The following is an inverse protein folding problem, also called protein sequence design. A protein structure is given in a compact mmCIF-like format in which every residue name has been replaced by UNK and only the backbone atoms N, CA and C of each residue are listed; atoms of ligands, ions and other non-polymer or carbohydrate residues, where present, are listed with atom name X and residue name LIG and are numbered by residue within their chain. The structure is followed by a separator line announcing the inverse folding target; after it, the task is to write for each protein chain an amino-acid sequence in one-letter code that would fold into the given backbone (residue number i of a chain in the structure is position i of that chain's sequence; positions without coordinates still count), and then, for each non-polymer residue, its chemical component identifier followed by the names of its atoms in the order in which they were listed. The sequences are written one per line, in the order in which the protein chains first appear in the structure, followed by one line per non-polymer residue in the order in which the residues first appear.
data_IF_654065546231
#
_entry.id   IF_654065546231
#
_cell.length_a   1.000
_cell.length_b   1.000
_cell.length_c   1.000
_cell.angle_alpha   90.00
_cell.angle_beta   90.00
_cell.angle_gamma   90.00
#
_symmetry.space_group_name_H-M   'P 1'
#
loop_
_entity.id
_entity.type
_entity.pdbx_description
1 polymer ?
#
# COMPACT_ATOMS: atom_id res chain seq x y z
N UNK A 1 70.30 26.46 -44.74
CA UNK A 1 70.84 28.14 -45.04
C UNK A 1 70.06 28.43 -44.32
N UNK A 2 70.16 30.31 -43.30
CA UNK A 2 69.83 31.43 -43.43
C UNK A 2 68.22 30.86 -42.20
N UNK A 3 68.93 31.14 -40.64
CA UNK A 3 68.77 31.85 -39.79
C UNK A 3 67.53 33.16 -40.43
N UNK A 4 67.05 33.45 -38.94
CA UNK A 4 66.84 34.79 -38.59
C UNK A 4 65.77 34.46 -37.21
N UNK A 5 66.54 35.22 -35.96
CA UNK A 5 66.47 36.06 -35.31
C UNK A 5 64.77 36.47 -34.45
N UNK A 6 64.30 36.61 -34.41
CA UNK A 6 63.38 38.10 -33.61
C UNK A 6 62.35 37.42 -32.56
N UNK A 7 63.08 38.07 -31.27
CA UNK A 7 62.70 39.05 -30.54
C UNK A 7 61.52 38.82 -29.38
N UNK A 8 62.04 38.31 -27.89
CA UNK A 8 61.17 39.06 -27.01
C UNK A 8 60.48 39.77 -27.07
N UNK A 9 58.74 39.62 -26.90
CA UNK A 9 57.86 40.91 -26.02
C UNK A 9 57.53 40.51 -24.63
N UNK A 10 58.35 40.84 -23.21
CA UNK A 10 57.51 40.95 -22.63
C UNK A 10 56.34 41.60 -21.77
N UNK A 11 55.15 40.84 -22.11
CA UNK A 11 53.93 41.92 -21.26
C UNK A 11 53.42 41.20 -20.20
N UNK A 12 54.01 41.81 -19.47
CA UNK A 12 53.56 41.29 -17.44
C UNK A 12 51.71 41.80 -17.55
N UNK A 13 51.20 40.62 -17.77
CA UNK A 13 49.83 40.59 -17.11
C UNK A 13 49.57 40.56 -16.00
N UNK A 14 48.58 41.89 -15.47
CA UNK A 14 48.25 42.05 -14.05
C UNK A 14 47.50 41.40 -13.48
N UNK A 15 47.50 39.91 -13.17
CA UNK A 15 46.25 39.26 -12.38
C UNK A 15 45.19 39.98 -11.95
N UNK A 16 44.01 40.33 -12.27
CA UNK A 16 43.04 40.63 -11.65
C UNK A 16 42.78 38.99 -10.81
N UNK A 17 42.82 38.94 -9.49
CA UNK A 17 42.40 37.77 -8.27
C UNK A 17 40.80 38.66 -8.48
N UNK A 18 40.19 37.75 -8.86
CA UNK A 18 38.43 37.88 -8.83
C UNK A 18 38.55 36.99 -7.58
N UNK A 19 37.39 37.72 -6.71
CA UNK A 19 37.11 36.89 -5.44
C UNK A 19 36.24 36.06 -5.42
N UNK A 20 36.19 34.97 -6.09
CA UNK A 20 35.19 33.10 -5.90
C UNK A 20 34.12 34.09 -4.19
N UNK A 21 33.30 34.20 -5.24
CA UNK A 21 31.87 34.43 -4.60
C UNK A 21 31.83 32.76 -4.18
N UNK A 22 32.40 32.22 -3.19
CA UNK A 22 31.50 30.93 -2.67
C UNK A 22 30.23 31.35 -2.10
N UNK A 23 29.26 30.70 -3.29
CA UNK A 23 27.67 30.35 -2.66
C UNK A 23 27.85 29.61 -1.72
N UNK A 24 27.23 30.45 -0.45
CA UNK A 24 26.83 29.41 0.69
C UNK A 24 25.76 28.06 0.28
N UNK A 25 27.07 27.03 0.48
CA UNK A 25 26.40 25.73 0.54
C UNK A 25 24.93 25.72 1.34
N UNK A 26 23.70 26.11 0.58
CA UNK A 26 22.40 25.47 1.15
C UNK A 26 22.38 24.45 2.24
N UNK A 27 23.20 24.69 3.67
CA UNK A 27 22.25 23.30 4.01
C UNK A 27 21.20 22.53 3.72
N UNK A 28 21.30 21.52 2.73
CA UNK A 28 20.12 21.05 2.25
C UNK A 28 19.04 20.47 3.96
N UNK A 29 18.16 21.28 4.34
CA UNK A 29 17.39 20.44 5.60
C UNK A 29 17.18 19.92 5.93
N UNK A 30 17.61 18.74 6.85
CA UNK A 30 17.15 17.64 7.36
C UNK A 30 16.28 16.75 6.64
N UNK A 31 16.09 15.67 6.06
CA UNK A 31 14.80 15.28 5.54
C UNK A 31 13.47 14.66 6.97
N UNK A 32 12.77 15.45 6.35
CA UNK A 32 11.82 15.24 7.18
C UNK A 32 11.26 13.86 8.10
N UNK A 33 11.46 13.29 9.48
CA UNK A 33 10.57 12.08 9.86
C UNK A 33 9.67 11.57 9.37
N UNK A 34 9.56 10.55 8.98
CA UNK A 34 7.93 10.14 8.26
C UNK A 34 7.18 10.04 9.67
N UNK A 35 7.56 9.58 10.20
CA UNK A 35 6.50 9.38 11.20
C UNK A 35 6.17 10.51 12.46
N UNK A 36 6.65 11.18 12.58
CA UNK A 36 6.58 12.90 12.86
C UNK A 36 5.47 13.47 11.72
N UNK A 37 5.74 13.36 10.29
CA UNK A 37 5.28 13.80 9.32
C UNK A 37 4.04 13.08 8.57
N UNK A 38 3.89 11.77 9.47
CA UNK A 38 2.49 10.87 9.00
C UNK A 38 1.58 11.39 10.33
N UNK A 39 2.29 11.74 11.69
CA UNK A 39 1.44 12.26 13.02
C UNK A 39 0.83 13.52 12.87
N UNK A 40 1.23 14.30 12.10
CA UNK A 40 0.66 16.17 11.86
C UNK A 40 -0.36 15.53 10.51
N UNK A 41 -0.73 14.69 10.01
CA UNK A 41 -1.89 14.50 9.17
C UNK A 41 -2.77 13.82 9.55
N UNK A 42 -3.09 13.65 10.85
CA UNK A 42 -4.01 12.89 11.53
C UNK A 42 -5.02 14.01 12.57
N UNK A 43 -5.20 14.66 11.73
CA UNK A 43 -6.26 15.74 11.70
C UNK A 43 -7.55 15.12 11.12
N UNK A 44 -8.64 15.49 12.09
CA UNK A 44 -10.19 14.79 12.38
C UNK A 44 -10.67 15.04 10.92
N UNK A 45 -11.97 14.58 10.05
CA UNK A 45 -12.14 15.20 8.88
C UNK A 45 -11.33 15.12 7.94
N UNK A 46 -9.92 15.24 8.22
CA UNK A 46 -8.78 15.03 6.48
C UNK A 46 -8.50 13.44 6.64
N UNK A 47 -7.67 12.98 5.38
CA UNK A 47 -7.16 11.99 4.70
C UNK A 47 -6.14 11.82 3.71
N UNK A 48 -6.05 11.07 3.28
CA UNK A 48 -5.15 10.43 1.88
C UNK A 48 -6.36 9.52 1.08
N UNK A 49 -5.88 9.70 -0.36
CA UNK A 49 -6.29 8.91 -1.24
C UNK A 49 -5.07 8.51 -1.75
N UNK A 50 -5.08 6.69 -2.42
CA UNK A 50 -4.53 6.09 -3.01
C UNK A 50 -4.88 5.40 -4.25
N UNK A 51 -3.80 4.93 -4.92
CA UNK A 51 -4.06 3.97 -6.30
C UNK A 51 -3.05 2.73 -5.87
N UNK A 52 -3.21 1.48 -6.19
CA UNK A 52 -2.48 0.44 -6.26
C UNK A 52 -2.34 -0.85 -7.13
N UNK A 53 -1.51 -1.39 -7.50
CA UNK A 53 -1.69 -2.19 -8.61
C UNK A 53 -0.92 -3.58 -7.82
N UNK A 54 -1.29 -4.68 -8.01
CA UNK A 54 -0.51 -5.56 -7.61
C UNK A 54 -0.09 -7.01 -9.14
N UNK A 55 0.85 -6.71 -8.40
CA UNK A 55 1.41 -7.99 -9.71
C UNK A 55 1.81 -9.71 -9.18
N UNK A 56 1.49 -10.04 -10.08
CA UNK A 56 2.31 -11.63 -9.68
C UNK A 56 3.12 -12.21 -11.13
N UNK A 57 4.09 -12.82 -10.42
CA UNK A 57 4.90 -13.14 -11.72
C UNK A 57 5.80 -14.22 -11.28
N UNK A 58 6.86 -14.86 -12.20
CA UNK A 58 7.57 -16.28 -11.63
C UNK A 58 8.82 -16.06 -11.95
N UNK A 59 9.51 -14.96 -12.08
CA UNK A 59 10.26 -14.00 -12.91
C UNK A 59 11.34 -13.62 -13.96
N UNK A 60 10.60 -14.12 -14.64
CA UNK A 60 10.65 -13.15 -16.52
C UNK A 60 9.10 -12.86 -16.67
N UNK A 61 8.24 -13.08 -16.07
CA UNK A 61 7.37 -13.09 -16.70
C UNK A 61 6.43 -12.19 -15.36
N UNK A 62 5.52 -10.95 -15.68
CA UNK A 62 4.62 -10.30 -14.72
C UNK A 62 3.66 -9.96 -15.01
N UNK A 63 2.39 -10.44 -14.47
CA UNK A 63 1.05 -9.50 -14.93
C UNK A 63 0.69 -8.46 -13.85
N UNK A 64 -0.32 -7.91 -14.03
CA UNK A 64 -1.20 -7.23 -13.33
C UNK A 64 -2.69 -8.00 -12.79
N UNK A 65 -2.16 -8.49 -11.50
CA UNK A 65 -3.64 -9.13 -11.09
C UNK A 65 -4.73 -8.74 -10.66
N UNK A 66 -3.97 -7.57 -9.38
CA UNK A 66 -5.41 -6.83 -8.88
C UNK A 66 -5.03 -5.28 -8.72
N UNK A 67 -5.82 -4.27 -9.21
CA UNK A 67 -5.99 -3.14 -8.81
C UNK A 67 -7.13 -2.80 -7.66
N UNK A 68 -6.31 -1.16 -7.22
CA UNK A 68 -6.96 -1.00 -6.01
C UNK A 68 -7.11 0.32 -6.04
N UNK A 69 -8.23 1.01 -5.64
CA UNK A 69 -7.84 2.79 -5.36
C UNK A 69 -8.69 3.18 -4.00
N UNK A 70 -8.72 3.43 -3.46
CA UNK A 70 -9.68 4.34 -2.20
C UNK A 70 -8.88 5.72 -1.48
N UNK A 71 -9.71 5.57 -0.79
CA UNK A 71 -9.15 7.17 0.60
C UNK A 71 -9.52 6.58 1.58
N UNK A 72 -8.78 7.21 2.97
CA UNK A 72 -8.52 6.84 4.25
C UNK A 72 -8.70 8.37 4.76
N UNK A 73 -9.69 8.16 5.98
CA UNK A 73 -10.26 9.08 6.58
C UNK A 73 -9.64 9.05 8.12
N UNK A 74 -8.65 10.20 8.21
CA UNK A 74 -8.05 10.39 9.23
C UNK A 74 -8.53 10.97 11.01
N UNK A 75 -8.34 9.98 12.07
CA UNK A 75 -9.10 10.92 13.18
C UNK A 75 -8.28 11.46 13.88
N UNK A 76 -7.81 11.80 14.91
CA UNK A 76 -6.69 12.59 16.04
C UNK A 76 -5.84 11.40 16.42
N UNK A 77 -6.02 9.93 16.24
CA UNK A 77 -5.09 8.52 16.45
C UNK A 77 -5.12 7.71 15.49
N UNK A 78 -5.27 7.90 13.79
CA UNK A 78 -4.64 7.32 12.83
C UNK A 78 -5.65 7.21 11.89
N UNK A 79 -6.11 6.12 10.98
CA UNK A 79 -7.43 6.15 10.21
C UNK A 79 -8.44 6.21 10.71
N UNK A 80 -9.35 6.73 11.15
CA UNK A 80 -11.00 6.17 11.46
C UNK A 80 -12.36 5.88 10.66
N UNK A 81 -11.96 6.05 9.42
CA UNK A 81 -13.06 4.97 8.23
C UNK A 81 -11.72 5.11 7.04
N UNK A 82 -11.76 4.01 6.43
CA UNK A 82 -11.17 3.78 4.70
C UNK A 82 -12.94 3.59 4.32
N UNK A 83 -12.82 3.47 2.50
CA UNK A 83 -13.68 3.03 1.38
C UNK A 83 -12.38 3.16 0.43
N UNK A 84 -12.54 1.35 0.13
CA UNK A 84 -11.59 0.91 -0.91
C UNK A 84 -12.51 0.27 -1.51
N UNK A 85 -11.66 0.24 -3.39
CA UNK A 85 -12.60 -0.23 -4.46
C UNK A 85 -11.25 -1.77 -4.80
N UNK A 86 -11.60 -2.68 -5.00
CA UNK A 86 -11.03 -3.92 -4.99
C UNK A 86 -11.80 -4.17 -6.30
N UNK A 87 -10.31 -4.60 -7.91
CA UNK A 87 -10.37 -5.17 -8.88
C UNK A 87 -9.84 -6.04 -9.53
N UNK A 88 -10.14 -7.52 -9.86
CA UNK A 88 -8.70 -8.54 -10.47
C UNK A 88 -9.26 -7.91 -11.67
N UNK A 89 -7.35 -8.00 -12.26
CA UNK A 89 -7.63 -7.79 -14.01
C UNK A 89 -7.69 -9.11 -15.15
N UNK A 90 -9.10 -9.78 -15.09
CA UNK A 90 -8.95 -11.22 -15.35
C UNK A 90 -9.72 -10.55 -16.42
N UNK A 91 -9.12 -11.46 -17.76
CA UNK A 91 -9.87 -11.19 -19.56
C UNK A 91 -11.37 -11.95 -19.24
N UNK A 92 -12.20 -11.29 -20.32
CA UNK A 92 -13.26 -12.27 -20.65
C UNK A 92 -13.35 -13.24 -19.99
N UNK A 93 -12.33 -13.94 -20.83
CA UNK A 93 -12.65 -15.76 -20.93
C UNK A 93 -11.82 -16.35 -20.41
N UNK A 94 -11.10 -15.70 -19.25
CA UNK A 94 -10.52 -16.03 -18.11
C UNK A 94 -11.70 -16.21 -16.88
N UNK A 95 -12.50 -15.38 -16.95
CA UNK A 95 -13.54 -15.11 -16.16
C UNK A 95 -14.72 -16.00 -16.77
N UNK A 96 -15.24 -16.56 -17.71
CA UNK A 96 -15.74 -17.37 -18.15
C UNK A 96 -15.38 -18.72 -18.24
N UNK A 97 -14.14 -18.87 -18.17
CA UNK A 97 -13.07 -20.48 -17.74
C UNK A 97 -13.32 -20.89 -16.06
N UNK A 98 -14.05 -19.99 -15.12
CA UNK A 98 -13.99 -20.00 -14.15
C UNK A 98 -15.30 -20.59 -13.36
N UNK A 99 -15.55 -21.09 -12.44
CA UNK A 99 -16.65 -21.49 -11.86
C UNK A 99 -17.88 -20.53 -11.27
N UNK A 100 -18.68 -20.96 -10.71
CA UNK A 100 -19.39 -19.71 -10.25
C UNK A 100 -19.30 -18.95 -9.55
N UNK A 101 -18.47 -19.90 -8.17
CA UNK A 101 -17.98 -19.45 -6.38
C UNK A 101 -16.63 -18.59 -7.04
N UNK A 102 -16.26 -19.33 -8.07
CA UNK A 102 -14.43 -18.50 -8.17
C UNK A 102 -14.93 -17.14 -8.60
N UNK A 103 -16.06 -17.05 -9.61
CA UNK A 103 -16.24 -16.08 -10.48
C UNK A 103 -16.72 -15.06 -9.32
N UNK A 104 -17.32 -15.38 -8.41
CA UNK A 104 -17.82 -14.45 -7.31
C UNK A 104 -16.89 -14.08 -6.73
N UNK A 105 -15.74 -14.71 -6.02
CA UNK A 105 -14.78 -14.35 -5.55
C UNK A 105 -13.86 -12.97 -6.49
N UNK A 106 -14.00 -13.26 -7.29
CA UNK A 106 -13.00 -12.27 -8.41
C UNK A 106 -14.10 -11.12 -8.98
N UNK A 107 -15.73 -10.96 -8.39
CA UNK A 107 -16.13 -10.13 -8.95
C UNK A 107 -15.85 -8.47 -8.11
N UNK A 108 -15.86 -7.57 -8.43
CA UNK A 108 -15.31 -5.94 -8.16
C UNK A 108 -15.79 -5.92 -6.82
N UNK A 109 -14.80 -5.43 -6.00
CA UNK A 109 -15.35 -5.26 -4.33
C UNK A 109 -15.09 -3.78 -4.05
N UNK A 110 -16.58 -3.48 -3.05
CA UNK A 110 -16.19 -2.03 -2.28
C UNK A 110 -16.08 -2.55 -0.95
N UNK A 111 -14.86 -2.46 -0.27
CA UNK A 111 -15.05 -2.06 1.35
C UNK A 111 -14.84 -0.87 2.23
N UNK A 112 -16.20 -0.66 2.83
CA UNK A 112 -15.91 1.03 3.47
C UNK A 112 -16.01 0.25 5.25
N UNK A 113 -15.11 0.97 5.74
CA UNK A 113 -14.83 0.69 6.95
C UNK A 113 -14.74 1.79 8.18
N UNK A 114 -16.14 1.90 8.87
CA UNK A 114 -15.80 3.49 10.15
C UNK A 114 -15.92 2.56 11.44
N UNK A 115 -14.84 3.35 12.11
CA UNK A 115 -14.42 2.83 13.38
C UNK A 115 -13.92 1.39 12.79
N UNK A 116 -14.88 0.11 13.67
CA UNK A 116 -14.23 -1.06 13.77
C UNK A 116 -15.29 -1.91 12.66
N UNK A 117 -16.64 -1.48 11.86
CA UNK A 117 -16.87 -2.76 11.80
C UNK A 117 -16.99 -2.11 10.20
N UNK A 118 -16.65 -3.04 9.18
CA UNK A 118 -16.65 -3.31 8.27
C UNK A 118 -17.94 -3.40 7.21
N UNK A 119 -18.34 -3.08 5.51
CA UNK A 119 -19.20 -3.29 5.17
C UNK A 119 -18.65 -3.54 3.91
N UNK A 120 -19.35 -4.43 3.38
CA UNK A 120 -18.84 -5.24 2.02
C UNK A 120 -19.76 -5.18 0.78
N UNK A 121 -19.59 -5.12 -0.31
CA UNK A 121 -20.33 -4.88 -1.70
C UNK A 121 -19.87 -5.84 -2.00
N UNK A 122 -20.63 -6.34 -3.19
CA UNK A 122 -19.42 -7.38 -4.18
C UNK A 122 -18.35 -8.13 -3.80
N UNK A 123 -18.12 -8.50 -4.48
CA UNK A 123 -16.61 -9.86 -4.30
C UNK A 123 -17.90 -11.05 -3.29
N UNK A 124 -16.20 -11.80 -2.90
CA UNK A 124 -17.13 -12.95 -2.18
C UNK A 124 -18.55 -12.80 -1.29
N UNK A 125 -18.07 -11.25 -0.53
CA UNK A 125 -19.16 -11.31 0.59
C UNK A 125 -20.71 -10.87 -0.34
N UNK A 126 -20.52 -10.35 -1.43
CA UNK A 126 -21.61 -9.96 -2.62
C UNK A 126 -22.53 -11.60 -3.49
N UNK A 127 -22.12 -12.14 -2.79
CA UNK A 127 -23.39 -13.44 -2.87
C UNK A 127 -23.68 -14.08 -1.72
N UNK A 128 -23.67 -13.85 -0.59
CA UNK A 128 -24.34 -14.07 0.56
C UNK A 128 -25.66 -12.48 0.53
N UNK A 129 -25.57 -11.92 -0.09
CA UNK A 129 -26.73 -10.73 0.28
C UNK A 129 -28.12 -11.18 -0.45
N UNK A 130 -28.99 -10.82 0.51
CA UNK A 130 -30.58 -10.85 0.22
C UNK A 130 -30.70 -9.81 -0.87
N UNK A 131 -32.02 -10.58 -1.91
CA UNK A 131 -32.01 -9.75 -3.22
C UNK A 131 -32.36 -7.93 -3.25
N UNK A 132 -33.15 -8.11 -1.25
CA UNK A 132 -33.05 -6.52 -1.24
C UNK A 132 -31.75 -5.69 -0.46
N UNK A 133 -30.50 -6.19 -0.21
CA UNK A 133 -29.66 -5.82 0.31
C UNK A 133 -28.66 -5.32 -0.93
N UNK A 134 -27.55 -4.53 -0.11
CA UNK A 134 -26.52 -4.21 -1.57
C UNK A 134 -24.84 -4.53 -0.67
N UNK A 135 -25.31 -4.32 0.70
CA UNK A 135 -24.16 -4.21 1.67
C UNK A 135 -24.34 -5.40 3.25
N UNK A 136 -22.81 -5.88 3.25
CA UNK A 136 -22.74 -6.75 4.69
C UNK A 136 -22.42 -6.08 5.39
N UNK A 137 -22.49 -5.67 6.54
CA UNK A 137 -22.02 -5.53 7.85
C UNK A 137 -21.29 -6.57 8.57
N UNK A 138 -19.76 -6.42 9.02
CA UNK A 138 -19.13 -7.32 9.93
C UNK A 138 -18.46 -6.51 10.62
N UNK A 139 -18.93 -6.63 11.78
CA UNK A 139 -18.38 -6.28 13.31
C UNK A 139 -16.92 -6.48 13.39
N UNK A 140 -15.95 -5.77 13.38
CA UNK A 140 -14.84 -6.38 13.44
C UNK A 140 -14.12 -6.43 12.13
N UNK A 141 -14.72 -6.53 11.04
CA UNK A 141 -14.15 -7.31 9.90
C UNK A 141 -13.05 -6.53 9.26
N UNK A 142 -12.38 -6.93 8.41
CA UNK A 142 -10.62 -6.03 7.78
C UNK A 142 -11.41 -5.20 7.39
N UNK A 143 -9.76 -4.42 7.13
CA UNK A 143 -9.89 -2.84 6.82
C UNK A 143 -10.17 -2.94 5.17
N UNK A 144 -8.50 -4.05 4.85
CA UNK A 144 -8.24 -4.45 3.51
C UNK A 144 -8.87 -4.89 2.95
N UNK A 145 -10.41 -5.28 3.11
CA UNK A 145 -11.32 -6.06 2.00
C UNK A 145 -10.90 -7.94 1.91
N UNK A 146 -11.29 -8.72 1.86
CA UNK A 146 -11.29 -9.98 1.63
C UNK A 146 -9.89 -10.13 0.94
N UNK A 147 -9.16 -9.95 0.36
CA UNK A 147 -8.27 -9.55 -0.62
C UNK A 147 -6.94 -9.53 -0.57
N UNK A 148 -6.76 -8.82 1.21
CA UNK A 148 -5.86 -8.01 1.42
C UNK A 148 -4.22 -8.34 1.96
N UNK A 149 -4.24 -9.76 1.65
CA UNK A 149 -3.13 -10.04 1.29
C UNK A 149 -2.51 -10.28 -0.07
N UNK A 150 -3.48 -9.62 -1.21
CA UNK A 150 -3.50 -9.89 -2.48
C UNK A 150 -2.66 -8.04 -2.81
N UNK A 151 -2.77 -7.18 -2.39
CA UNK A 151 -2.59 -5.91 -1.91
C UNK A 151 -1.46 -5.37 -1.00
N UNK A 152 -1.46 -4.10 -0.71
CA UNK A 152 -0.17 -3.51 -0.05
C UNK A 152 -0.29 -4.33 1.30
N UNK A 153 0.85 -5.22 1.69
CA UNK A 153 0.48 -5.60 3.36
C UNK A 153 1.10 -4.59 4.09
N UNK A 154 2.09 -3.36 3.67
CA UNK A 154 2.86 -2.45 4.44
C UNK A 154 1.35 -1.37 4.86
N UNK A 155 1.01 -1.26 6.05
CA UNK A 155 -0.09 0.38 6.39
C UNK A 155 0.94 1.62 7.09
N UNK A 156 1.89 2.10 5.75
CA UNK A 156 2.15 3.03 5.80
C UNK A 156 1.47 4.71 6.91
N UNK A 157 0.19 4.54 7.13
CA UNK A 157 -0.69 5.17 7.62
C UNK A 157 -0.35 5.06 9.09
N UNK A 158 0.22 3.80 9.49
CA UNK A 158 0.47 3.41 10.92
C UNK A 158 1.53 3.29 11.43
N UNK A 159 2.13 4.49 12.58
CA UNK A 159 3.24 4.90 13.13
C UNK A 159 3.93 4.30 13.30
N UNK A 160 3.30 2.87 14.18
CA UNK A 160 4.33 1.87 14.65
C UNK A 160 5.16 0.96 13.16
N UNK A 161 4.28 0.95 12.25
CA UNK A 161 4.89 -0.14 11.41
C UNK A 161 5.56 0.95 10.34
N UNK A 162 5.68 2.15 9.97
CA UNK A 162 6.97 3.23 9.29
C UNK A 162 7.79 2.86 10.54
N UNK A 163 7.67 3.76 11.90
CA UNK A 163 9.13 3.05 12.59
C UNK A 163 10.16 2.24 12.78
N UNK A 164 9.26 0.93 12.99
CA UNK A 164 9.68 -0.23 12.92
C UNK A 164 10.55 -0.77 11.18
N UNK A 165 10.08 0.20 10.25
CA UNK A 165 10.35 -0.19 8.71
C UNK A 165 11.50 0.66 8.97
N UNK A 166 11.71 1.87 9.46
CA UNK A 166 12.63 3.00 9.03
C UNK A 166 13.64 2.41 10.65
N UNK A 167 13.81 1.71 11.24
CA UNK A 167 14.46 1.12 12.43
C UNK A 167 15.79 0.76 11.70
N UNK A 168 15.16 -0.54 10.44
CA UNK A 168 16.05 -1.57 9.94
C UNK A 168 16.07 -0.97 8.72
N UNK A 169 15.79 -0.21 7.96
CA UNK A 169 16.09 0.30 6.74
C UNK A 169 17.23 1.28 6.27
N UNK A 170 17.55 1.23 5.01
CA UNK A 170 18.16 2.00 4.93
C UNK A 170 17.83 3.38 4.07
N UNK A 171 18.66 4.07 4.24
CA UNK A 171 18.21 6.15 3.58
C UNK A 171 19.03 5.52 1.81
N UNK A 172 18.06 5.87 0.97
CA UNK A 172 18.01 5.68 -0.44
C UNK A 172 17.79 7.19 -1.04
N UNK A 173 18.35 7.28 -2.28
CA UNK A 173 17.68 8.36 -3.31
C UNK A 173 16.06 8.14 -2.94
N UNK A 174 15.50 9.42 -2.79
CA UNK A 174 13.87 9.85 -2.54
C UNK A 174 13.34 8.97 -1.19
N UNK A 175 14.20 8.59 -0.74
CA UNK A 175 13.09 7.39 0.56
C UNK A 175 14.06 6.34 1.17
N UNK A 176 13.46 5.45 1.73
CA UNK A 176 14.43 4.11 2.28
C UNK A 176 13.85 3.36 1.82
N UNK A 177 14.82 1.89 2.02
CA UNK A 177 14.61 0.51 1.82
C UNK A 177 14.96 -0.25 2.70
N UNK A 178 14.45 -1.60 2.63
CA UNK A 178 14.63 -2.60 3.64
C UNK A 178 14.11 -4.07 3.26
N UNK A 179 14.02 -4.81 3.97
CA UNK A 179 13.60 -6.18 4.37
C UNK A 179 12.75 -6.13 5.72
N UNK A 180 11.42 -7.09 6.17
CA UNK A 180 10.62 -7.04 7.26
C UNK A 180 10.36 -8.55 6.97
N UNK A 181 10.07 -8.97 7.53
CA UNK A 181 9.12 -10.46 7.66
C UNK A 181 7.79 -10.22 8.11
N UNK A 182 7.15 -11.13 7.68
CA UNK A 182 5.03 -11.53 7.84
C UNK A 182 5.01 -11.33 9.32
N UNK A 183 6.05 -12.27 10.53
CA UNK A 183 6.01 -12.03 11.82
C UNK A 183 6.45 -10.64 12.71
N UNK A 184 6.75 -10.18 11.89
CA UNK A 184 7.47 -8.54 11.91
C UNK A 184 6.11 -8.15 12.63
N UNK A 185 5.45 -7.57 10.48
CA UNK A 185 4.56 -6.64 10.42
C UNK A 185 3.14 -7.50 11.41
N UNK A 186 2.92 -8.51 11.31
CA UNK A 186 2.07 -9.08 12.91
C UNK A 186 1.93 -8.09 14.19
N UNK A 187 3.18 -8.68 14.61
CA UNK A 187 3.27 -7.29 16.03
C UNK A 187 2.95 -6.32 16.20
N UNK A 188 3.48 -5.43 15.00
CA UNK A 188 3.59 -4.04 14.59
C UNK A 188 2.04 -3.45 14.06
N UNK A 189 1.60 -4.43 13.32
CA UNK A 189 0.79 -3.60 11.57
C UNK A 189 -0.77 -4.08 12.08
N UNK A 190 -1.88 -3.31 12.59
CA UNK A 190 -2.93 -3.13 12.36
C UNK A 190 -3.82 -3.68 11.53
N UNK A 191 -3.17 -3.12 10.29
CA UNK A 191 -3.73 -3.57 8.73
C UNK A 191 -2.79 -4.39 8.11
N UNK A 192 -1.86 -5.08 8.58
CA UNK A 192 -1.31 -6.22 8.52
C UNK A 192 -2.30 -7.71 8.81
N UNK A 193 -2.69 -7.60 10.22
CA UNK A 193 -3.86 -8.33 10.65
C UNK A 193 -4.47 -8.46 10.17
N UNK A 194 -5.92 -7.28 9.96
CA UNK A 194 -6.71 -7.30 8.97
C UNK A 194 -6.62 -7.98 7.69
N UNK A 195 -5.57 -7.83 7.17
CA UNK A 195 -5.53 -8.76 5.56
C UNK A 195 -5.40 -10.14 5.95
N UNK A 196 -5.06 -10.42 6.81
CA UNK A 196 -5.06 -12.00 7.12
C UNK A 196 -6.38 -12.47 8.43
N UNK A 197 -7.32 -11.40 8.14
CA UNK A 197 -8.52 -11.87 9.17
C UNK A 197 -8.20 -11.89 10.80
N UNK A 198 -6.94 -11.34 11.43
CA UNK A 198 -7.11 -11.57 12.66
C UNK A 198 -5.89 -12.95 12.89
N UNK A 199 -6.02 -13.82 11.88
CA UNK A 199 -5.45 -14.79 12.17
C UNK A 199 -3.73 -14.96 12.11
N UNK A 200 -3.25 -15.56 13.24
CA UNK A 200 -1.50 -15.15 13.38
C UNK A 200 -0.83 -16.33 12.38
N UNK A 201 0.41 -15.84 11.25
CA UNK A 201 0.61 -16.63 10.58
C UNK A 201 1.74 -17.85 11.39
N UNK A 202 1.09 -19.11 10.78
CA UNK A 202 2.22 -19.98 11.25
C UNK A 202 3.15 -20.01 11.34
N UNK A 203 4.11 -20.68 12.10
CA UNK A 203 5.74 -20.28 11.98
C UNK A 203 6.13 -20.44 10.63
N UNK A 204 6.41 -20.79 9.66
CA UNK A 204 7.01 -20.76 8.39
C UNK A 204 6.23 -19.98 7.32
N UNK A 205 5.02 -19.36 7.65
CA UNK A 205 4.60 -17.90 7.14
C UNK A 205 5.36 -16.73 7.67
N UNK A 206 5.34 -16.88 8.93
CA UNK A 206 5.73 -15.70 9.97
C UNK A 206 7.42 -15.60 8.90
N UNK A 207 8.03 -16.41 8.30
CA UNK A 207 9.02 -16.21 8.38
C UNK A 207 9.83 -15.43 7.05
N UNK A 208 8.29 -15.56 5.60
CA UNK A 208 8.64 -14.67 4.81
C UNK A 208 9.06 -13.57 4.68
N UNK A 209 9.52 -13.26 3.69
CA UNK A 209 10.63 -11.60 3.48
C UNK A 209 9.54 -11.02 2.59
N UNK A 210 9.56 -9.86 3.24
CA UNK A 210 8.70 -8.56 2.55
C UNK A 210 10.25 -7.48 2.14
N UNK A 211 10.41 -7.70 1.06
CA UNK A 211 11.52 -6.61 0.79
C UNK A 211 10.36 -5.21 0.44
N UNK A 212 10.88 -4.37 0.84
CA UNK A 212 9.92 -3.16 0.38
C UNK A 212 11.18 -1.82 0.23
N UNK A 213 9.85 -0.52 -0.96
CA UNK A 213 11.04 0.95 -0.64
C UNK A 213 9.78 1.74 -0.86
N UNK A 214 10.01 2.92 0.39
CA UNK A 214 9.41 4.05 0.79
C UNK A 214 9.96 4.91 0.05
N UNK A 215 8.71 5.79 -0.82
CA UNK A 215 9.31 7.37 -1.34
C UNK A 215 8.73 8.38 -0.25
N UNK A 216 9.56 9.35 0.00
CA UNK A 216 8.66 10.37 0.18
C UNK A 216 8.93 11.99 -0.25
N UNK A 217 8.32 12.60 0.10
CA UNK A 217 8.66 14.16 -0.27
C UNK A 217 9.08 15.16 0.27
N UNK A 218 9.67 16.18 0.80
CA UNK A 218 10.05 17.20 0.96
C UNK A 218 9.69 17.26 2.87
N UNK A 219 8.38 17.20 2.51
CA UNK A 219 7.48 17.11 3.98
C UNK A 219 7.61 15.85 4.42
N UNK A 220 8.44 14.80 4.25
CA UNK A 220 8.63 13.55 4.43
C UNK A 220 7.18 12.44 4.79
N UNK A 221 6.17 13.05 4.34
CA UNK A 221 4.79 11.94 4.08
C UNK A 221 5.34 10.73 2.70
N UNK A 222 5.11 9.70 3.54
CA UNK A 222 5.41 8.65 1.88
C UNK A 222 4.24 9.33 0.87
N UNK A 223 5.02 9.09 -0.13
CA UNK A 223 4.32 9.35 -1.15
C UNK A 223 3.65 7.67 -2.11
N UNK A 224 4.49 6.93 -2.38
CA UNK A 224 4.83 5.77 -2.73
C UNK A 224 5.07 4.77 -1.61
N UNK A 225 4.96 3.52 -1.80
CA UNK A 225 5.71 2.22 -1.32
C UNK A 225 5.47 1.01 -2.07
N UNK A 226 6.48 0.56 -2.26
CA UNK A 226 6.60 -1.09 -3.07
C UNK A 226 6.78 -1.89 -1.97
N UNK A 227 6.31 -2.78 -2.31
CA UNK A 227 7.00 -4.42 -1.56
C UNK A 227 6.48 -5.43 -2.32
N UNK A 228 7.37 -5.95 -2.13
CA UNK A 228 6.92 -7.74 -2.79
C UNK A 228 7.86 -8.76 -1.73
N UNK A 229 6.79 -9.91 -2.32
CA UNK A 229 6.89 -10.79 -0.83
C UNK A 229 6.69 -12.48 -1.67
N UNK A 230 6.72 -13.84 -1.37
CA UNK A 230 6.77 -14.91 -2.14
C UNK A 230 4.86 -14.94 -2.12
N UNK A 231 4.52 -15.52 -3.23
CA UNK A 231 2.76 -15.77 -2.93
C UNK A 231 2.51 -16.62 -2.31
N UNK A 232 3.71 -17.75 -2.18
CA UNK A 232 2.93 -18.97 -1.50
C UNK A 232 2.06 -18.56 0.10
N UNK A 233 2.56 -17.43 0.81
CA UNK A 233 1.54 -17.11 1.81
C UNK A 233 -0.09 -16.62 1.64
N UNK A 234 -0.06 -16.25 0.68
CA UNK A 234 -1.13 -16.35 -0.12
C UNK A 234 -1.95 -17.19 -0.93
N UNK A 235 -1.37 -18.86 -1.27
CA UNK A 235 -1.96 -19.93 -1.36
C UNK A 235 -1.39 -19.51 -3.03
N UNK A 236 -0.35 -18.90 -3.10
CA UNK A 236 0.03 -18.58 -4.74
C UNK A 236 1.53 -19.58 -4.48
N UNK A 237 1.36 -20.37 -4.83
CA UNK A 237 3.15 -21.24 -4.71
C UNK A 237 3.97 -20.78 -6.18
N UNK A 238 4.96 -20.52 -6.14
CA UNK A 238 6.32 -20.37 -6.96
C UNK A 238 6.09 -19.18 -7.69
N UNK A 239 5.14 -18.29 -6.80
CA UNK A 239 4.60 -16.79 -7.56
C UNK A 239 5.00 -15.91 -6.80
N UNK A 240 5.53 -14.24 -7.14
CA UNK A 240 6.21 -13.24 -6.58
C UNK A 240 5.52 -12.48 -6.71
N UNK A 241 4.42 -12.16 -5.31
CA UNK A 241 4.01 -10.67 -5.56
C UNK A 241 4.40 -9.16 -5.24
N UNK A 242 4.29 -8.16 -6.08
CA UNK A 242 4.60 -7.20 -6.07
C UNK A 242 3.66 -6.30 -6.02
N UNK A 243 3.29 -5.53 -5.07
CA UNK A 243 2.37 -4.33 -5.09
C UNK A 243 3.14 -2.89 -4.89
N UNK A 244 2.14 -2.00 -5.46
CA UNK A 244 3.01 -0.48 -5.94
C UNK A 244 1.52 -0.02 -5.30
N UNK A 245 1.86 1.37 -4.66
CA UNK A 245 1.07 2.06 -3.91
C UNK A 245 1.64 3.34 -3.92
N UNK A 246 0.41 4.10 -4.66
CA UNK A 246 0.66 5.56 -4.67
C UNK A 246 -0.30 6.58 -4.32
N UNK A 247 0.30 7.12 -3.25
CA UNK A 247 -0.51 8.03 -2.25
C UNK A 247 -0.72 9.82 -3.06
N UNK A 248 -1.72 9.93 -2.29
CA UNK A 248 -2.19 11.95 -3.41
C UNK A 248 -3.05 12.35 -2.30
N UNK A 249 -2.83 13.77 -1.96
CA UNK A 249 -3.76 14.13 -1.57
C UNK A 249 -3.95 14.30 -0.06
N UNK A 250 -2.84 14.13 0.55
CA UNK A 250 -2.53 13.84 1.98
C UNK A 250 -3.06 15.45 2.52
N UNK A 251 -3.54 15.32 3.49
CA UNK A 251 -4.09 16.58 4.39
C UNK A 251 -5.44 16.98 3.79
N UNK A 252 -5.78 15.96 2.37
CA UNK A 252 -7.52 16.60 2.14
C UNK A 252 -8.86 16.66 2.63
N UNK A 253 -9.37 17.33 2.63
CA UNK A 253 -11.07 17.11 3.26
C UNK A 253 -11.27 15.66 2.77
N UNK A 254 -12.10 14.78 4.05
CA UNK A 254 -12.20 13.72 3.41
C UNK A 254 -13.28 13.32 4.40
N UNK A 255 -14.67 12.77 3.77
CA UNK A 255 -15.70 12.41 4.35
C UNK A 255 -16.29 11.04 4.06
N UNK A 256 -15.96 9.95 5.31
CA UNK A 256 -16.39 8.69 4.61
C UNK A 256 -17.41 8.30 5.72
N UNK A 257 -18.67 7.62 5.11
CA UNK A 257 -20.22 7.08 5.99
C UNK A 257 -20.12 5.93 5.69
N UNK A 258 -21.13 5.16 7.16
CA UNK A 258 -21.57 3.98 6.53
C UNK A 258 -22.49 3.93 5.61
N UNK A 259 -22.68 2.59 4.98
CA UNK A 259 -23.76 3.07 3.82
C UNK A 259 -25.29 3.08 4.54
N UNK A 260 -26.22 3.65 3.63
CA UNK A 260 -27.72 3.68 4.74
C UNK A 260 -28.15 2.46 5.03
N UNK A 261 -28.66 2.21 6.18
CA UNK A 261 -29.36 1.57 6.94
C UNK A 261 -30.00 0.20 6.26
N UNK A 262 -31.22 0.55 5.41
CA UNK A 262 -31.79 0.06 4.51
C UNK A 262 -31.45 -0.81 3.61
N UNK A 263 -30.08 -0.56 3.22
CA UNK A 263 -29.63 -1.71 2.02
C UNK A 263 -28.12 -2.23 2.98
N UNK A 264 -28.48 -2.59 4.04
CA UNK A 264 -27.45 -3.41 4.97
C UNK A 264 -27.90 -3.85 5.55
N UNK A 265 -27.66 -5.70 5.47
CA UNK A 265 -27.61 -6.59 6.50
C UNK A 265 -26.32 -6.91 7.21
N UNK A 266 -26.60 -7.38 8.71
CA UNK A 266 -25.39 -7.88 9.24
C UNK A 266 -25.31 -9.55 9.33
N UNK A 267 -24.13 -9.27 9.11
CA UNK A 267 -23.65 -11.27 9.16
C UNK A 267 -24.49 -12.29 10.12
N UNK A 268 -24.49 -11.50 11.54
CA UNK A 268 -25.21 -11.87 12.29
C UNK A 268 -26.77 -12.28 12.25
N UNK A 269 -27.06 -11.42 11.05
CA UNK A 269 -28.26 -11.85 11.08
C UNK A 269 -28.83 -12.92 9.51
N UNK A 270 -27.58 -13.11 9.08
CA UNK A 270 -27.94 -14.65 7.98
C UNK A 270 -27.46 -15.91 8.33
N UNK A 271 -28.08 -16.34 7.77
CA UNK A 271 -28.24 -17.66 8.63
C UNK A 271 -26.98 -18.49 7.36
N UNK A 272 -25.82 -18.60 7.79
CA UNK A 272 -24.58 -18.93 7.26
C UNK A 272 -24.13 -20.12 8.10
N UNK A 273 -24.15 -21.49 7.26
CA UNK A 273 -23.43 -22.43 7.82
C UNK A 273 -21.88 -21.85 8.24
N UNK A 274 -20.95 -22.73 8.48
CA UNK A 274 -19.53 -22.47 9.13
C UNK A 274 -18.75 -22.93 7.58
N UNK A 275 -19.29 -23.32 6.41
CA UNK A 275 -19.04 -23.99 5.18
C UNK A 275 -18.98 -22.73 4.18
N UNK A 276 -19.96 -21.99 4.71
CA UNK A 276 -20.82 -21.15 4.10
C UNK A 276 -19.74 -19.90 3.58
N UNK A 277 -19.21 -19.36 4.93
CA UNK A 277 -18.11 -18.77 4.90
C UNK A 277 -16.99 -19.05 4.64
N UNK A 278 -16.23 -20.05 4.29
CA UNK A 278 -14.92 -20.86 3.92
C UNK A 278 -14.76 -19.77 2.51
N UNK A 279 -13.14 -19.27 2.76
CA UNK A 279 -13.12 -18.47 1.59
C UNK A 279 -12.51 -19.59 0.72
N UNK A 280 -12.84 -19.42 -0.59
CA UNK A 280 -12.57 -20.51 -1.50
C UNK A 280 -10.80 -20.67 -1.77
N UNK A 281 -10.29 -21.98 -1.80
CA UNK A 281 -8.97 -22.45 -2.11
C UNK A 281 -8.73 -22.09 -3.80
N UNK A 282 -8.58 -20.72 -3.84
CA UNK A 282 -8.04 -20.71 -5.52
C UNK A 282 -7.21 -21.10 -5.52
N UNK A 283 -6.53 -22.23 -6.31
CA UNK A 283 -5.40 -22.83 -7.41
C UNK A 283 -5.44 -21.61 -8.42
N UNK A 284 -4.60 -20.96 -9.02
CA UNK A 284 -4.74 -20.62 -10.34
C UNK A 284 -4.03 -21.30 -10.66
N UNK A 285 -4.03 -22.22 -11.80
CA UNK A 285 -3.34 -23.01 -13.16
C UNK A 285 -2.62 -22.06 -13.72
#
# INVERSE_FOLDING_TARGET
MRRLIATLACTAAVGAVAPALATPAYAQAPAADPVIALKKQFVTGHGVAFSERTTIGDGDYSTVMVRRTGKFQFGKRGVAASDISTKFNLTARQREDLSEEVRDFFAPEQTIRVGTTAYFKGGFFGSFLPADKTWLKIPGGPQAGVVGTMGQIIGVTEPETLKTLLAHGKKVSGGYSGTTTYGELWKVSKWFRGALFDQKPKAAQSKTKVTWKLFTNAKGVVTRVVSSHSGSASGLSGSKLTTDTVFTGWGRTVSIKAPAAKDVVSITDLDLDAEDTSIPSVTLN
#
